data_IF_606780082382
#
_entry.id   IF_606780082382
#
_cell.length_a   1.000
_cell.length_b   1.000
_cell.length_c   1.000
_cell.angle_alpha   90.00
_cell.angle_beta   90.00
_cell.angle_gamma   90.00
#
_symmetry.space_group_name_H-M   'P 1'
#
loop_
_entity.id
_entity.type
_entity.pdbx_description
1 polymer ?
#
# COMPACT_ATOMS: atom_id res chain seq x y z
N UNK A 1 9.36 -9.38 -6.04
CA UNK A 1 10.29 -10.46 -6.04
C UNK A 1 9.42 -11.48 -5.68
N UNK A 2 9.42 -12.65 -6.89
CA UNK A 2 8.47 -14.00 -6.18
C UNK A 2 9.35 -14.81 -5.81
N UNK A 3 10.07 -15.29 -4.41
CA UNK A 3 11.01 -16.50 -4.38
C UNK A 3 10.35 -17.78 -3.57
N UNK A 4 10.41 -19.01 -3.82
CA UNK A 4 9.93 -19.83 -2.56
C UNK A 4 9.77 -19.50 -1.37
N UNK A 5 8.41 -20.12 -0.90
CA UNK A 5 8.11 -19.11 0.58
C UNK A 5 7.61 -18.08 0.88
N UNK A 6 8.18 -17.16 -0.25
CA UNK A 6 8.02 -15.46 0.36
C UNK A 6 7.13 -15.20 0.30
N UNK A 7 6.04 -14.07 1.51
CA UNK A 7 4.68 -13.85 1.47
C UNK A 7 5.04 -12.31 1.32
N UNK A 8 5.97 -11.65 2.00
CA UNK A 8 5.94 -9.99 1.86
C UNK A 8 6.65 -9.51 0.39
N UNK A 9 6.07 -9.39 -0.62
CA UNK A 9 6.43 -9.05 -2.22
C UNK A 9 6.78 -7.57 -1.78
N UNK A 10 7.64 -6.67 -2.77
CA UNK A 10 7.72 -5.03 -2.53
C UNK A 10 6.52 -4.20 -3.35
N UNK A 11 5.59 -5.18 -4.07
CA UNK A 11 4.63 -3.90 -4.24
C UNK A 11 3.83 -3.82 -3.50
N UNK A 12 3.28 -5.05 -2.36
CA UNK A 12 2.69 -4.98 -1.33
C UNK A 12 3.17 -4.39 0.04
N UNK A 13 4.00 -4.76 -0.11
CA UNK A 13 5.45 -4.39 1.39
C UNK A 13 5.12 -2.77 2.10
N UNK A 14 5.09 -1.90 0.90
CA UNK A 14 4.68 -0.91 1.26
C UNK A 14 3.31 -0.08 2.00
N UNK A 15 2.64 -0.95 1.61
CA UNK A 15 1.23 -1.02 2.35
C UNK A 15 1.23 -1.31 3.83
N UNK A 16 1.85 -2.68 3.83
CA UNK A 16 1.92 -3.43 4.80
C UNK A 16 2.64 -2.63 6.42
N UNK A 17 4.09 -1.84 5.61
CA UNK A 17 4.69 -1.21 6.11
C UNK A 17 4.18 0.10 7.20
N UNK A 18 3.55 0.58 5.90
CA UNK A 18 2.68 1.80 6.42
C UNK A 18 1.40 1.40 7.64
N UNK A 19 0.70 0.70 7.29
CA UNK A 19 -0.25 -0.23 8.09
C UNK A 19 0.50 -0.25 9.74
N UNK A 20 1.61 -1.18 9.69
CA UNK A 20 2.18 -1.59 10.69
C UNK A 20 2.89 0.02 11.43
N UNK A 21 3.25 1.19 10.77
CA UNK A 21 3.77 1.86 11.34
C UNK A 21 2.50 2.70 12.02
N UNK A 22 1.44 3.44 11.49
CA UNK A 22 0.33 3.21 11.79
C UNK A 22 -0.12 3.01 12.92
N UNK A 23 -0.89 1.48 13.15
CA UNK A 23 -1.43 0.87 14.09
C UNK A 23 -0.40 0.93 15.24
N UNK A 24 1.26 0.61 15.07
CA UNK A 24 2.27 0.71 16.09
C UNK A 24 1.70 1.72 16.69
N UNK A 25 2.01 3.03 16.73
CA UNK A 25 1.64 4.56 17.14
C UNK A 25 0.15 4.11 18.29
N UNK A 26 -0.51 3.83 17.32
CA UNK A 26 -1.95 3.95 18.35
C UNK A 26 -2.42 2.89 19.02
N UNK A 27 -1.21 1.54 19.02
CA UNK A 27 -1.36 0.77 19.93
C UNK A 27 -0.44 1.25 21.35
N UNK A 28 0.70 2.22 21.19
CA UNK A 28 1.34 2.86 21.50
C UNK A 28 0.98 3.68 23.07
N UNK A 29 0.38 4.72 21.91
CA UNK A 29 -1.19 5.52 22.80
C UNK A 29 -1.37 4.97 23.42
N UNK A 30 -2.21 4.08 23.22
CA UNK A 30 -2.65 3.00 24.60
C UNK A 30 -2.28 2.21 26.13
N UNK A 31 -0.86 1.92 25.80
CA UNK A 31 0.09 1.49 26.89
C UNK A 31 0.90 2.01 27.16
N UNK A 32 1.15 3.12 26.95
CA UNK A 32 1.90 4.34 27.05
C UNK A 32 3.89 4.06 26.43
N UNK A 33 4.20 4.89 25.76
CA UNK A 33 5.72 4.30 24.79
C UNK A 33 6.72 4.32 26.02
N UNK A 34 6.21 4.80 27.45
CA UNK A 34 7.66 4.71 28.28
C UNK A 34 7.52 2.83 28.81
N UNK A 35 6.50 2.03 28.73
CA UNK A 35 6.68 0.71 28.68
C UNK A 35 7.66 0.47 28.18
N UNK A 36 8.63 1.07 26.86
CA UNK A 36 9.20 0.13 25.65
C UNK A 36 10.48 0.22 26.49
N UNK A 37 10.78 0.83 27.90
CA UNK A 37 12.08 0.98 28.36
C UNK A 37 12.12 0.45 30.36
N UNK A 38 10.82 -0.67 29.91
CA UNK A 38 10.86 -1.17 31.51
C UNK A 38 11.90 -2.52 31.42
N UNK A 39 12.04 -3.34 32.35
CA UNK A 39 12.81 -4.69 32.64
C UNK A 39 11.90 -5.35 32.14
N UNK A 40 10.22 -5.35 32.31
CA UNK A 40 9.29 -6.79 31.30
C UNK A 40 9.44 -6.52 29.88
N UNK A 41 10.72 -7.03 29.32
CA UNK A 41 10.22 -6.66 27.87
C UNK A 41 9.29 -7.66 27.41
N UNK A 42 8.85 -8.93 27.88
CA UNK A 42 8.35 -10.11 27.28
C UNK A 42 6.60 -9.69 27.91
N UNK A 43 6.58 -9.31 29.12
CA UNK A 43 5.04 -8.59 29.49
C UNK A 43 4.54 -7.07 28.25
N UNK A 44 5.96 -6.50 28.48
CA UNK A 44 5.61 -5.13 26.95
C UNK A 44 5.26 -5.53 25.79
N UNK A 45 5.75 -6.59 25.21
CA UNK A 45 5.78 -7.45 23.82
C UNK A 45 4.28 -8.40 23.74
N UNK A 46 3.79 -8.75 24.77
CA UNK A 46 2.09 -9.16 24.94
C UNK A 46 1.22 -8.53 24.70
N UNK A 47 1.85 -7.31 25.83
CA UNK A 47 0.53 -5.93 25.59
C UNK A 47 0.53 -5.28 24.32
N UNK A 48 1.78 -4.95 23.75
CA UNK A 48 2.28 -4.71 22.19
C UNK A 48 0.97 -5.26 21.01
N UNK A 49 1.09 -6.49 21.67
CA UNK A 49 0.75 -7.71 20.71
C UNK A 49 -1.05 -7.62 20.86
N UNK A 50 -1.29 -7.46 22.01
CA UNK A 50 -3.00 -7.82 22.06
C UNK A 50 -3.60 -5.74 21.98
N UNK A 51 -2.84 -5.21 21.71
CA UNK A 51 -2.84 -3.29 21.55
C UNK A 51 -3.09 -3.53 20.20
N UNK A 52 -2.20 -3.98 19.13
CA UNK A 52 -1.99 -3.51 17.72
C UNK A 52 -3.03 -4.62 17.19
N UNK A 53 -3.17 -5.67 17.45
CA UNK A 53 -3.92 -6.90 16.52
C UNK A 53 -5.69 -6.16 15.92
N UNK A 54 -6.20 -5.67 17.66
CA UNK A 54 -7.33 -5.45 17.05
C UNK A 54 -7.90 -4.29 16.33
N UNK A 55 -6.27 -3.03 16.37
CA UNK A 55 -6.50 -1.77 15.54
C UNK A 55 -6.09 -2.67 14.10
N UNK A 56 -5.53 -3.74 13.74
CA UNK A 56 -5.34 -4.02 12.19
C UNK A 56 -6.59 -4.87 12.03
N UNK A 57 -7.06 -5.39 12.65
CA UNK A 57 -8.72 -6.01 12.46
C UNK A 57 -9.72 -5.01 11.93
N UNK A 58 -9.90 -3.60 12.67
CA UNK A 58 -10.62 -2.84 12.47
C UNK A 58 -9.81 -1.81 11.64
N UNK A 59 -9.12 -2.14 10.55
CA UNK A 59 -8.00 -1.72 9.54
C UNK A 59 -9.33 -1.22 8.77
N UNK A 60 -8.94 0.40 7.96
CA UNK A 60 -9.88 0.85 6.78
C UNK A 60 -9.35 0.31 5.59
N UNK A 61 -9.14 1.48 4.40
CA UNK A 61 -8.85 0.76 2.94
C UNK A 61 -8.13 -0.12 2.80
N UNK A 62 -6.80 0.44 2.95
CA UNK A 62 -5.77 0.27 3.42
C UNK A 62 -5.28 -1.53 3.78
N UNK A 63 -6.11 -1.62 4.71
CA UNK A 63 -5.83 -3.17 5.38
C UNK A 63 -6.60 -3.99 4.56
N UNK A 64 -7.76 -3.84 3.60
CA UNK A 64 -8.36 -4.53 2.13
C UNK A 64 -6.91 -4.73 1.32
N UNK A 65 -6.56 -3.73 1.15
CA UNK A 65 -5.62 -3.58 -0.20
C UNK A 65 -5.03 -4.79 -0.62
N UNK A 66 -4.68 -5.05 -1.41
CA UNK A 66 -3.90 -6.84 -1.84
C UNK A 66 -2.60 -6.62 -1.51
N UNK A 67 -2.15 -7.22 -0.21
CA UNK A 67 -1.10 -6.95 -0.01
C UNK A 67 0.08 -8.40 -0.77
N UNK A 68 -0.14 -9.32 -1.60
CA UNK A 68 0.17 -9.86 -2.23
C UNK A 68 -0.12 -10.48 -3.34
N UNK A 69 0.53 -10.98 -4.59
CA UNK A 69 0.14 -11.96 -5.56
C UNK A 69 -0.58 -13.57 -5.15
N UNK A 70 -0.91 -13.75 -4.25
CA UNK A 70 -1.24 -14.87 -3.22
C UNK A 70 -2.79 -14.52 -2.71
N UNK A 71 -3.01 -13.42 -2.86
CA UNK A 71 -4.79 -13.09 -2.53
C UNK A 71 -4.59 -12.70 -0.96
N UNK A 72 -3.72 -12.67 -0.67
CA UNK A 72 -3.98 -11.56 0.90
C UNK A 72 -3.38 -10.64 0.88
N UNK A 73 -4.55 -9.92 2.21
CA UNK A 73 -4.69 -8.35 2.15
C UNK A 73 -3.43 -8.11 2.79
N UNK A 74 -3.49 -6.62 2.91
CA UNK A 74 -2.32 -5.70 3.79
C UNK A 74 -2.36 -6.31 4.44
N UNK A 75 -3.85 -6.72 5.72
CA UNK A 75 -4.18 -6.69 7.03
C UNK A 75 -3.78 -7.79 7.24
N UNK A 76 -3.49 -9.03 6.58
CA UNK A 76 -2.93 -10.53 6.78
C UNK A 76 -2.33 -10.35 7.13
N UNK A 77 -1.24 -9.79 6.19
CA UNK A 77 0.36 -9.86 5.95
C UNK A 77 0.73 -8.91 7.50
N UNK A 78 0.11 -8.19 7.71
CA UNK A 78 0.40 -7.15 8.59
C UNK A 78 0.46 -8.19 10.40
N UNK A 79 -0.57 -8.55 10.23
CA UNK A 79 -1.20 -9.58 11.24
C UNK A 79 -0.11 -10.75 11.58
N UNK A 80 -0.02 -11.27 10.51
CA UNK A 80 1.01 -12.60 10.57
C UNK A 80 2.44 -11.71 11.26
N UNK A 81 2.82 -10.83 11.15
CA UNK A 81 4.32 -10.27 11.41
C UNK A 81 4.33 -9.76 12.79
N UNK A 82 2.86 -9.29 13.22
CA UNK A 82 2.94 -9.18 14.37
C UNK A 82 2.72 -10.43 15.64
N UNK A 83 2.33 -11.54 14.93
CA UNK A 83 2.81 -13.23 15.39
C UNK A 83 3.28 -13.28 15.45
N UNK A 84 4.57 -13.33 14.20
CA UNK A 84 5.85 -13.67 14.24
C UNK A 84 6.71 -12.92 15.58
N UNK A 85 6.67 -11.74 15.37
CA UNK A 85 7.42 -11.09 16.40
C UNK A 85 7.38 -11.39 17.66
N UNK A 86 6.01 -12.21 18.18
CA UNK A 86 5.57 -12.93 19.32
C UNK A 86 6.58 -14.17 19.58
N UNK A 87 6.98 -14.50 18.59
CA UNK A 87 7.43 -16.12 18.38
C UNK A 87 9.21 -15.42 18.48
N UNK A 88 9.36 -14.36 18.43
CA UNK A 88 10.68 -13.76 18.70
C UNK A 88 11.28 -12.39 19.69
N UNK A 89 10.91 -12.52 20.56
CA UNK A 89 11.12 -12.10 21.88
C UNK A 89 12.56 -11.51 21.40
N UNK A 90 13.51 -11.58 20.99
CA UNK A 90 15.04 -10.87 21.23
C UNK A 90 14.77 -9.88 20.44
N UNK A 91 13.70 -9.37 18.93
CA UNK A 91 13.73 -8.86 17.90
C UNK A 91 12.78 -7.74 18.70
N UNK A 92 11.87 -8.12 20.04
CA UNK A 92 11.56 -7.08 20.73
C UNK A 92 12.14 -6.47 21.28
N UNK A 93 13.31 -7.25 21.94
CA UNK A 93 14.48 -6.26 23.11
C UNK A 93 15.05 -5.12 22.29
N UNK A 94 15.37 -5.99 20.68
CA UNK A 94 16.58 -4.81 20.44
C UNK A 94 15.59 -3.48 19.59
N UNK A 95 14.61 -3.86 19.65
CA UNK A 95 13.32 -2.61 19.69
C UNK A 95 13.59 -1.46 20.54
N UNK A 96 13.52 -1.94 21.69
CA UNK A 96 13.09 -1.58 22.98
C UNK A 96 14.99 -1.34 23.34
N UNK A 97 16.12 -1.77 23.20
CA UNK A 97 16.97 -1.23 22.98
C UNK A 97 17.54 0.18 22.20
N UNK A 98 16.96 -0.14 21.00
CA UNK A 98 16.84 0.93 19.88
C UNK A 98 16.07 2.43 20.68
N UNK A 99 15.13 2.12 21.42
CA UNK A 99 14.19 3.21 21.81
C UNK A 99 15.12 3.61 23.37
N UNK A 100 15.32 2.88 23.85
CA UNK A 100 16.11 3.47 25.08
C UNK A 100 17.17 4.18 24.98
N UNK A 101 17.92 4.03 23.63
CA UNK A 101 19.68 4.12 23.27
C UNK A 101 19.10 6.20 23.09
N UNK A 102 18.08 5.83 22.14
CA UNK A 102 17.57 7.17 21.39
C UNK A 102 17.29 8.19 22.30
N UNK A 103 16.13 7.56 23.34
CA UNK A 103 15.94 8.53 24.62
C UNK A 103 17.02 9.05 25.79
N UNK A 104 17.96 7.95 25.46
CA UNK A 104 18.90 8.86 26.32
C UNK A 104 20.02 9.82 26.04
N UNK A 105 20.26 9.44 24.63
CA UNK A 105 20.94 10.73 24.03
C UNK A 105 19.59 11.96 23.78
N UNK A 106 18.14 11.95 23.44
CA UNK A 106 17.70 13.23 23.40
C UNK A 106 16.52 12.99 24.30
N UNK A 107 16.31 13.06 25.48
CA UNK A 107 15.04 12.55 26.40
C UNK A 107 14.12 12.09 25.68
N UNK A 108 13.30 11.50 26.50
CA UNK A 108 11.67 10.94 25.96
C UNK A 108 11.07 11.74 25.03
N UNK A 109 11.77 11.06 23.55
CA UNK A 109 11.04 11.88 22.55
C UNK A 109 10.25 11.73 21.55
N UNK A 110 9.54 10.65 22.41
CA UNK A 110 8.10 10.15 21.78
C UNK A 110 7.00 11.27 22.33
N UNK A 111 7.32 12.19 23.63
CA UNK A 111 6.80 13.33 24.02
C UNK A 111 6.68 14.65 23.70
N UNK A 112 7.88 14.94 22.72
CA UNK A 112 8.42 16.02 21.98
C UNK A 112 7.44 16.20 20.74
N UNK A 113 7.46 17.05 19.98
CA UNK A 113 6.42 17.70 18.66
C UNK A 113 7.39 16.57 17.84
N UNK A 114 6.68 15.82 16.51
CA UNK A 114 7.31 15.05 15.20
C UNK A 114 8.34 13.84 16.24
N UNK A 115 7.83 13.45 17.92
CA UNK A 115 8.96 12.29 18.16
C UNK A 115 8.06 10.89 17.58
N UNK A 116 6.97 11.40 16.90
CA UNK A 116 6.13 9.78 16.46
C UNK A 116 6.75 9.52 14.98
N UNK A 117 7.15 10.03 14.72
CA UNK A 117 7.88 9.93 13.22
C UNK A 117 9.19 9.03 13.63
N UNK A 118 10.32 9.67 14.55
CA UNK A 118 10.97 8.89 15.01
C UNK A 118 10.36 7.37 15.48
N UNK A 119 9.63 7.60 16.48
CA UNK A 119 8.86 5.71 16.54
C UNK A 119 8.81 4.97 15.31
N UNK A 120 7.59 5.66 15.03
CA UNK A 120 7.31 5.50 13.99
C UNK A 120 8.63 4.43 12.82
N UNK A 121 9.76 5.32 12.65
CA UNK A 121 10.56 4.80 11.93
C UNK A 121 11.08 4.00 12.60
N UNK A 122 11.00 3.67 14.01
CA UNK A 122 11.88 2.27 14.96
C UNK A 122 10.76 0.90 14.73
N UNK A 123 9.70 1.19 14.64
CA UNK A 123 8.93 -0.20 14.23
C UNK A 123 8.72 -0.48 12.83
N UNK A 124 9.26 0.57 12.01
CA UNK A 124 9.03 0.07 10.48
C UNK A 124 10.58 -0.55 10.14
N UNK A 125 11.59 -0.02 10.84
CA UNK A 125 13.28 -0.69 11.00
C UNK A 125 12.82 -2.12 11.38
N UNK A 126 12.35 -2.43 12.84
CA UNK A 126 11.74 -3.94 13.19
C UNK A 126 11.03 -4.50 12.47
N UNK A 127 10.20 -4.02 12.01
CA UNK A 127 9.46 -4.79 10.71
C UNK A 127 9.89 -5.35 9.39
N UNK A 128 10.55 -4.15 8.95
CA UNK A 128 11.74 -4.64 7.91
C UNK A 128 12.44 -5.35 8.13
N UNK A 129 13.09 -5.89 9.36
CA UNK A 129 14.37 -6.74 9.55
C UNK A 129 13.48 -8.14 9.93
N UNK A 130 12.43 -8.07 10.18
CA UNK A 130 11.24 -8.68 10.38
C UNK A 130 11.11 -10.01 9.33
N UNK A 131 10.62 -9.12 8.92
CA UNK A 131 9.79 -9.49 7.46
C UNK A 131 10.94 -10.17 6.51
N UNK A 132 12.40 -9.56 6.54
CA UNK A 132 13.76 -10.46 5.92
C UNK A 132 13.74 -11.94 6.75
N UNK A 133 13.57 -11.83 8.02
CA UNK A 133 14.27 -13.44 8.89
C UNK A 133 12.79 -14.38 8.37
N UNK A 134 11.39 -13.69 8.53
CA UNK A 134 10.65 -14.67 8.50
C UNK A 134 10.72 -14.90 6.87
N UNK A 135 10.64 -14.56 5.98
CA UNK A 135 10.93 -14.76 4.46
C UNK A 135 12.23 -15.79 4.24
N UNK A 136 13.55 -15.34 5.15
CA UNK A 136 14.73 -16.20 5.04
C UNK A 136 14.30 -17.62 5.76
N UNK A 137 13.84 -17.57 6.36
CA UNK A 137 13.23 -18.86 7.15
C UNK A 137 12.26 -19.92 6.19
N UNK A 138 11.23 -18.77 5.65
CA UNK A 138 10.56 -19.84 4.45
C UNK A 138 11.15 -20.34 3.31
N UNK A 139 11.89 -19.35 2.81
CA UNK A 139 12.93 -19.96 2.28
C UNK A 139 13.72 -21.31 2.08
N UNK A 140 14.20 -20.88 3.08
CA UNK A 140 14.63 -22.13 3.47
C UNK A 140 14.10 -23.65 3.67
N UNK A 141 12.89 -23.50 4.90
CA UNK A 141 12.06 -24.62 4.30
C UNK A 141 11.25 -25.26 3.24
N UNK A 142 11.19 -24.17 2.35
CA UNK A 142 10.51 -24.16 0.90
C UNK A 142 11.69 -25.02 0.04
N UNK A 143 12.75 -24.51 0.20
CA UNK A 143 13.91 -24.68 -0.85
C UNK A 143 15.09 -25.85 -0.43
N UNK A 144 15.25 -26.35 1.26
CA UNK A 144 16.10 -26.87 1.63
C UNK A 144 17.60 -26.04 1.27
N UNK A 145 17.77 -25.04 0.92
CA UNK A 145 18.45 -24.18 0.15
C UNK A 145 19.41 -22.99 1.82
N UNK A 146 20.51 -23.08 2.33
CA UNK A 146 20.51 -21.59 3.53
C UNK A 146 20.22 -20.46 2.81
N UNK A 147 19.43 -20.16 3.44
CA UNK A 147 19.02 -17.93 3.17
C UNK A 147 19.18 -17.54 4.55
N UNK A 148 20.07 -16.58 4.64
CA UNK A 148 19.80 -15.53 5.95
C UNK A 148 19.32 -14.46 5.67
N UNK A 149 18.60 -13.60 6.64
CA UNK A 149 17.64 -12.63 6.40
C UNK A 149 18.69 -11.32 5.34
N UNK A 150 20.11 -11.19 5.51
CA UNK A 150 20.64 -10.36 4.83
C UNK A 150 20.86 -10.91 3.55
N UNK A 151 20.84 -12.18 2.92
CA UNK A 151 21.00 -12.64 1.52
C UNK A 151 19.17 -12.60 1.13
N UNK A 152 18.65 -12.80 1.84
CA UNK A 152 17.06 -12.30 1.21
C UNK A 152 16.54 -10.85 1.21
N UNK A 153 17.26 -9.72 2.00
CA UNK A 153 17.46 -8.56 1.51
C UNK A 153 18.02 -8.38 0.46
N UNK A 154 19.29 -8.81 0.07
CA UNK A 154 19.88 -9.13 -1.19
C UNK A 154 19.37 -9.47 -2.45
N UNK A 155 18.64 -10.36 -2.43
CA UNK A 155 17.67 -10.84 -3.04
C UNK A 155 16.78 -9.83 -3.50
N UNK A 156 15.71 -9.19 -2.54
CA UNK A 156 14.58 -7.98 -3.07
C UNK A 156 15.13 -6.36 -2.95
N UNK A 157 16.79 -6.12 -3.21
CA UNK A 157 17.57 -5.12 -3.85
C UNK A 157 17.71 -5.69 -5.21
N UNK A 158 18.44 -6.37 -5.30
CA UNK A 158 18.55 -7.11 -7.09
C UNK A 158 16.94 -7.07 -7.53
N UNK A 159 16.40 -7.04 -7.13
CA UNK A 159 14.53 -7.66 -7.91
C UNK A 159 14.29 -5.95 -7.96
N UNK A 160 14.45 -5.21 -7.02
CA UNK A 160 14.13 -3.66 -7.08
C UNK A 160 15.09 -2.90 -8.23
N UNK A 161 16.46 -3.79 -8.56
CA UNK A 161 17.22 -2.59 -9.35
C UNK A 161 16.82 -3.24 -10.68
N UNK A 162 16.67 -4.28 -11.18
CA UNK A 162 16.38 -5.23 -11.99
C UNK A 162 14.65 -4.58 -12.67
N UNK A 163 13.45 -4.13 -11.68
CA UNK A 163 12.85 -3.69 -12.27
C UNK A 163 12.53 -1.97 -12.85
N UNK A 164 13.88 -1.38 -11.93
CA UNK A 164 14.00 -0.19 -12.20
C UNK A 164 14.97 0.46 -13.68
N UNK A 165 15.82 -0.92 -13.98
CA UNK A 165 16.50 -1.43 -15.15
C UNK A 165 15.74 -1.09 -16.07
N UNK A 166 14.58 -2.16 -16.32
CA UNK A 166 13.25 -2.40 -17.05
C UNK A 166 12.68 -1.50 -17.73
N UNK A 167 12.59 -0.74 -16.49
CA UNK A 167 11.92 0.78 -17.10
C UNK A 167 12.70 1.33 -17.56
N UNK A 168 13.79 1.90 -17.11
CA UNK A 168 14.72 2.92 -17.59
C UNK A 168 14.71 2.08 -19.49
N UNK A 169 15.36 0.93 -19.52
CA UNK A 169 15.20 -0.15 -20.94
C UNK A 169 13.87 0.13 -21.57
N UNK A 170 12.69 0.28 -21.23
CA UNK A 170 11.48 0.66 -21.75
C UNK A 170 11.27 2.08 -22.17
N UNK A 171 11.78 2.97 -21.26
CA UNK A 171 11.32 4.14 -22.39
C UNK A 171 13.39 4.53 -22.13
N UNK A 172 13.43 4.18 -23.07
CA UNK A 172 15.15 4.19 -23.01
C UNK A 172 15.48 5.59 -23.80
N UNK A 173 14.62 5.93 -24.74
CA UNK A 173 14.62 7.47 -25.32
C UNK A 173 14.65 8.79 -24.45
N UNK A 174 14.04 8.67 -23.62
CA UNK A 174 13.93 9.72 -22.54
C UNK A 174 15.28 9.77 -21.39
N UNK A 175 15.79 8.61 -21.23
CA UNK A 175 16.58 7.85 -20.47
C UNK A 175 17.63 7.80 -21.23
N UNK A 176 18.19 7.98 -22.29
CA UNK A 176 19.18 7.60 -23.16
C UNK A 176 20.49 7.79 -22.54
N UNK A 177 20.87 8.97 -21.95
CA UNK A 177 21.93 9.46 -21.35
C UNK A 177 22.38 8.18 -20.16
N UNK A 178 21.26 7.89 -18.99
CA UNK A 178 21.69 6.61 -17.94
C UNK A 178 21.54 5.52 -18.83
N UNK A 179 20.94 5.05 -19.50
CA UNK A 179 20.68 4.07 -20.52
C UNK A 179 22.23 3.69 -21.17
N UNK A 180 22.97 5.00 -21.75
CA UNK A 180 24.06 4.60 -22.38
C UNK A 180 25.53 4.86 -20.88
N UNK A 181 25.32 4.96 -19.54
CA UNK A 181 25.86 4.99 -18.99
C UNK A 181 25.23 2.98 -18.51
N UNK A 182 24.67 2.88 -18.00
CA UNK A 182 24.05 1.23 -18.18
C UNK A 182 24.86 0.28 -19.00
N UNK A 183 24.69 0.90 -20.40
CA UNK A 183 24.95 0.34 -20.70
C UNK A 183 26.37 -0.02 -21.62
N UNK A 184 27.49 0.79 -21.09
CA UNK A 184 28.97 1.38 -21.18
C UNK A 184 29.17 1.99 -22.88
N UNK A 185 27.59 2.78 -22.66
CA UNK A 185 28.12 3.33 -24.77
C UNK A 185 27.44 4.26 -24.59
N UNK A 186 27.39 5.21 -26.33
CA UNK A 186 26.49 5.76 -26.24
C UNK A 186 25.09 5.30 -27.01
N UNK A 187 23.95 5.58 -26.61
CA UNK A 187 22.40 5.53 -27.39
C UNK A 187 22.49 6.02 -28.52
N UNK A 188 22.45 5.71 -29.71
CA UNK A 188 21.99 7.12 -31.15
C UNK A 188 21.08 6.12 -31.43
N UNK A 189 20.57 4.69 -30.99
CA UNK A 189 19.09 3.97 -32.01
C UNK A 189 18.71 3.16 -30.79
N UNK A 190 17.86 2.21 -31.01
CA UNK A 190 17.45 1.43 -29.66
C UNK A 190 18.57 -0.26 -29.30
N UNK A 191 18.81 0.16 -28.16
CA UNK A 191 19.46 -0.97 -28.05
C UNK A 191 19.33 -1.92 -28.13
N UNK A 192 19.81 -3.54 -28.43
CA UNK A 192 19.57 -4.68 -28.47
C UNK A 192 19.13 -5.14 -27.48
N UNK A 193 19.89 -4.47 -26.43
CA UNK A 193 19.64 -5.32 -24.92
C UNK A 193 18.23 -4.88 -24.41
N UNK A 194 17.66 -3.76 -24.77
CA UNK A 194 15.85 -3.51 -24.59
C UNK A 194 16.00 -4.45 -24.86
N UNK A 195 15.43 -5.50 -26.33
CA UNK A 195 14.90 -6.09 -26.71
C UNK A 195 14.86 -7.65 -25.92
N UNK A 196 16.59 -7.65 -25.45
CA UNK A 196 16.99 -9.02 -24.69
C UNK A 196 16.38 -8.93 -23.19
N UNK A 197 16.58 -7.85 -22.52
CA UNK A 197 15.57 -8.08 -21.29
C UNK A 197 14.34 -8.30 -20.42
N UNK A 198 14.25 -9.75 -21.06
CA UNK A 198 12.40 -10.33 -20.60
C UNK A 198 12.19 -10.66 -19.23
N UNK A 199 13.28 -10.94 -18.47
CA UNK A 199 12.94 -11.54 -17.19
C UNK A 199 14.39 -11.42 -16.37
N UNK A 200 14.13 -11.20 -14.93
CA UNK A 200 15.65 -10.98 -14.21
C UNK A 200 16.75 -11.67 -14.39
N UNK A 201 16.64 -12.58 -14.38
CA UNK A 201 17.54 -13.79 -15.54
C UNK A 201 18.33 -12.98 -16.58
N UNK A 202 17.95 -12.65 -17.39
CA UNK A 202 18.17 -11.69 -18.68
C UNK A 202 19.15 -10.35 -18.07
N UNK A 203 18.91 -10.72 -17.00
CA UNK A 203 19.73 -9.19 -16.34
C UNK A 203 21.36 -9.41 -16.23
N UNK A 204 22.35 -8.76 -16.59
CA UNK A 204 23.51 -8.83 -16.37
C UNK A 204 23.87 -8.09 -15.26
N UNK A 205 25.28 -8.62 -14.64
CA UNK A 205 25.48 -8.17 -13.14
C UNK A 205 26.57 -7.01 -13.70
N UNK A 206 27.06 -6.46 -14.36
CA UNK A 206 27.29 -5.38 -14.87
C UNK A 206 26.57 -4.11 -14.79
N UNK A 207 25.29 -4.49 -16.02
CA UNK A 207 24.18 -3.41 -15.76
C UNK A 207 23.52 -2.91 -14.41
N UNK A 208 23.80 -4.01 -13.33
CA UNK A 208 23.33 -3.53 -11.97
C UNK A 208 24.36 -2.67 -11.14
N UNK A 209 25.49 -2.75 -11.49
CA UNK A 209 26.56 -2.52 -10.77
C UNK A 209 27.13 -0.85 -11.79
N UNK A 210 26.41 -0.72 -12.82
CA UNK A 210 26.67 0.62 -13.59
C UNK A 210 25.30 1.40 -13.18
N UNK A 211 24.35 0.65 -13.10
CA UNK A 211 23.26 1.27 -13.19
C UNK A 211 23.00 2.35 -11.49
N UNK A 212 23.95 0.88 -10.59
CA UNK A 212 24.08 1.45 -9.27
C UNK A 212 24.99 2.84 -9.08
N UNK A 213 26.33 3.05 -9.89
CA UNK A 213 27.14 4.08 -9.97
C UNK A 213 25.93 5.35 -10.69
N UNK A 214 25.41 5.06 -11.78
CA UNK A 214 24.74 5.70 -12.24
C UNK A 214 23.54 6.93 -11.94
N UNK A 215 23.15 6.36 -10.52
CA UNK A 215 22.22 6.48 -9.94
C UNK A 215 22.90 8.03 -8.78
N UNK A 216 24.31 8.57 -8.63
CA UNK A 216 24.50 9.52 -8.19
C UNK A 216 24.68 10.62 -9.07
N UNK A 217 24.77 10.23 -10.20
CA UNK A 217 24.17 11.56 -11.65
C UNK A 217 23.31 12.33 -11.97
N UNK A 218 22.03 11.03 -11.65
CA UNK A 218 21.10 11.26 -12.43
C UNK A 218 19.86 12.00 -11.04
N UNK A 219 20.35 10.89 -9.64
CA UNK A 219 19.52 11.42 -9.02
C UNK A 219 19.78 11.91 -7.78
N UNK A 220 21.23 12.26 -7.91
CA UNK A 220 21.85 13.31 -6.58
C UNK A 220 21.67 12.66 -5.51
N UNK A 221 21.48 11.18 -5.42
CA UNK A 221 22.32 9.88 -4.71
C UNK A 221 23.22 8.60 -4.79
N UNK A 222 23.65 8.74 -4.33
CA UNK A 222 24.28 7.31 -4.52
C UNK A 222 23.69 5.61 -4.71
N UNK A 223 23.88 5.00 -5.72
CA UNK A 223 23.23 3.77 -5.38
C UNK A 223 23.06 2.84 -4.64
N UNK A 224 22.35 1.99 -4.16
CA UNK A 224 22.85 0.43 -3.13
C UNK A 224 23.83 0.15 -2.94
N UNK A 225 24.86 -0.20 -4.17
CA UNK A 225 26.19 -0.82 -4.08
C UNK A 225 27.23 0.09 -3.71
N UNK A 226 27.01 1.51 -3.95
CA UNK A 226 28.27 2.61 -4.12
C UNK A 226 27.70 3.74 -2.34
N UNK A 227 27.02 2.80 -1.77
CA UNK A 227 26.73 3.83 -0.12
C UNK A 227 28.30 2.75 0.44
N UNK A 228 28.04 3.75 1.44
CA UNK A 228 29.04 2.97 2.71
C UNK A 228 28.53 1.35 3.42
N UNK A 229 28.18 1.27 3.09
CA UNK A 229 26.37 0.32 3.74
C UNK A 229 27.17 -0.97 3.71
N UNK A 230 27.68 -2.10 4.84
CA UNK A 230 28.41 -2.84 4.97
C UNK A 230 27.16 -4.00 4.80
N UNK A 231 25.88 -3.42 4.44
CA UNK A 231 25.12 -4.50 3.60
C UNK A 231 25.75 -4.98 2.63
N UNK A 232 26.13 -4.54 1.47
CA UNK A 232 26.67 -4.44 -0.04
C UNK A 232 27.66 -4.77 0.23
N UNK A 233 28.46 -5.02 1.33
CA UNK A 233 30.06 -4.71 1.01
C UNK A 233 30.43 -6.03 -0.07
N UNK A 234 29.72 -7.26 0.53
CA UNK A 234 30.00 -8.64 -0.26
C UNK A 234 29.84 -8.77 -1.88
N UNK A 235 28.74 -7.70 -2.31
CA UNK A 235 27.98 -7.70 -3.54
C UNK A 235 28.98 -6.98 -4.63
N UNK A 236 29.27 -5.60 -4.01
CA UNK A 236 30.05 -4.25 -4.25
C UNK A 236 30.84 -4.52 -5.79
N UNK A 237 31.77 -5.59 -5.77
CA UNK A 237 32.71 -6.45 -6.32
C UNK A 237 32.59 -7.43 -7.15
N UNK A 238 31.61 -7.66 -7.08
CA UNK A 238 31.45 -9.73 -7.11
C UNK A 238 30.00 -9.55 -8.13
N UNK A 239 30.35 -9.51 -9.39
CA UNK A 239 29.47 -9.58 -10.66
C UNK A 239 29.26 -11.30 -10.66
N UNK A 240 30.08 -12.32 -10.36
CA UNK A 240 29.86 -13.58 -10.39
C UNK A 240 28.55 -14.36 -9.62
N UNK A 241 28.59 -13.34 -8.09
CA UNK A 241 27.38 -13.32 -6.43
C UNK A 241 26.25 -12.70 -7.41
N UNK A 242 26.41 -11.66 -7.92
CA UNK A 242 24.91 -10.81 -8.16
C UNK A 242 24.55 -11.49 -9.49
N UNK A 243 25.20 -12.41 -10.13
CA UNK A 243 24.55 -13.14 -11.45
C UNK A 243 23.92 -14.68 -10.65
N UNK A 244 24.94 -14.99 -9.98
CA UNK A 244 23.88 -16.03 -9.33
C UNK A 244 23.02 -16.08 -8.53
N UNK A 245 22.79 -15.06 -7.65
CA UNK A 245 21.13 -14.73 -7.29
C UNK A 245 20.78 -14.20 -8.06
N UNK A 246 20.32 -13.44 -9.42
CA UNK A 246 19.55 -13.04 -10.25
C UNK A 246 19.06 -14.10 -11.43
N UNK A 247 19.83 -15.33 -11.47
CA UNK A 247 19.77 -16.71 -12.03
C UNK A 247 18.76 -17.31 -10.92
N UNK A 248 19.13 -16.97 -9.88
CA UNK A 248 18.15 -18.07 -8.83
C UNK A 248 16.73 -17.43 -8.89
N UNK A 249 16.84 -15.97 -9.15
CA UNK A 249 15.40 -15.36 -8.99
C UNK A 249 14.45 -15.65 -10.46
N UNK A 250 15.52 -15.27 -11.26
CA UNK A 250 14.77 -15.89 -13.17
C UNK A 250 14.44 -17.32 -12.78
N UNK A 251 15.05 -17.91 -12.21
CA UNK A 251 15.09 -19.56 -12.11
C UNK A 251 13.36 -20.14 -11.27
N UNK A 252 12.91 -19.60 -10.54
CA UNK A 252 12.03 -19.28 -9.77
C UNK A 252 10.78 -18.64 -10.10
N UNK A 253 11.12 -17.43 -11.21
CA UNK A 253 9.77 -16.69 -11.33
C UNK A 253 9.33 -17.04 -12.61
N UNK A 254 10.26 -17.79 -13.85
CA UNK A 254 10.13 -19.11 -14.70
C UNK A 254 8.94 -20.30 -13.61
N UNK A 255 8.88 -20.71 -13.26
CA UNK A 255 8.76 -21.98 -12.47
C UNK A 255 7.40 -21.43 -11.64
N UNK A 256 7.28 -19.77 -11.49
CA UNK A 256 6.24 -19.63 -10.69
C UNK A 256 5.15 -18.87 -11.44
N UNK A 257 5.66 -18.38 -13.28
CA UNK A 257 5.19 -17.99 -14.26
C UNK A 257 4.37 -18.64 -15.03
N UNK A 258 4.88 -20.40 -14.85
CA UNK A 258 3.97 -21.33 -15.12
C UNK A 258 2.58 -21.19 -14.31
N UNK A 259 1.82 -20.00 -14.51
CA UNK A 259 0.27 -19.26 -14.09
C UNK A 259 -0.45 -20.62 -13.47
N UNK A 260 -0.68 -20.89 -12.19
CA UNK A 260 -2.23 -20.62 -11.87
C UNK A 260 -2.35 -19.99 -12.39
N UNK A 261 -2.86 -19.58 -13.62
CA UNK A 261 -4.18 -18.57 -14.47
C UNK A 261 -5.41 -19.70 -14.46
N UNK A 262 -5.36 -21.04 -14.40
CA UNK A 262 -6.74 -22.28 -14.24
C UNK A 262 -7.99 -21.61 -13.29
N UNK A 263 -7.39 -21.14 -12.10
CA UNK A 263 -8.18 -20.90 -11.09
C UNK A 263 -8.77 -19.27 -11.33
N UNK A 264 -8.30 -18.05 -12.45
CA UNK A 264 -9.07 -17.40 -12.72
C UNK A 264 -10.22 -17.69 -13.64
N UNK A 265 -9.98 -19.09 -15.14
CA UNK A 265 -11.30 -19.42 -15.42
C UNK A 265 -12.11 -20.06 -14.02
N UNK A 266 -11.88 -20.86 -13.38
CA UNK A 266 -12.75 -21.19 -12.13
C UNK A 266 -13.35 -20.04 -11.29
N UNK A 267 -12.65 -18.85 -10.90
CA UNK A 267 -13.29 -17.89 -10.43
C UNK A 267 -15.12 -17.17 -11.61
N UNK A 268 -14.46 -16.80 -12.60
CA UNK A 268 -15.44 -16.78 -13.70
C UNK A 268 -16.56 -17.63 -14.08
N UNK A 269 -16.14 -19.12 -13.56
CA UNK A 269 -16.75 -20.03 -13.83
C UNK A 269 -17.85 -20.07 -12.61
N UNK A 270 -17.49 -19.81 -11.38
CA UNK A 270 -18.26 -20.08 -10.48
C UNK A 270 -19.19 -18.59 -10.46
N UNK A 271 -18.97 -17.55 -10.41
CA UNK A 271 -20.19 -16.49 -10.71
C UNK A 271 -20.72 -16.97 -11.77
N UNK A 272 -20.38 -17.26 -12.87
CA UNK A 272 -21.44 -17.68 -14.15
C UNK A 272 -22.61 -19.21 -13.45
N UNK A 273 -21.92 -19.97 -12.48
CA UNK A 273 -22.35 -21.28 -12.22
C UNK A 273 -23.43 -20.30 -11.11
N UNK A 274 -23.42 -19.43 -10.31
CA UNK A 274 -23.87 -19.14 -8.98
C UNK A 274 -25.05 -18.09 -9.72
N UNK A 275 -24.37 -17.29 -10.62
CA UNK A 275 -25.77 -16.55 -11.63
C UNK A 275 -26.80 -17.74 -12.54
N UNK A 276 -26.42 -18.46 -12.69
CA UNK A 276 -27.49 -20.04 -13.10
C UNK A 276 -28.32 -20.47 -12.28
N UNK A 277 -27.36 -20.57 -11.39
CA UNK A 277 -27.98 -21.36 -9.63
C UNK A 277 -29.31 -20.40 -9.50
N UNK A 278 -28.95 -19.33 -9.49
CA UNK A 278 -29.96 -18.31 -9.08
C UNK A 278 -30.91 -17.92 -9.96
N UNK A 279 -31.01 -17.75 -11.58
CA UNK A 279 -31.82 -18.43 -12.73
C UNK A 279 -32.34 -19.17 -12.46
N UNK A 280 -31.88 -20.76 -11.70
CA UNK A 280 -32.80 -21.76 -11.67
C UNK A 280 -33.76 -21.81 -10.39
N UNK A 281 -33.25 -21.34 -9.41
CA UNK A 281 -34.18 -21.29 -8.53
C UNK A 281 -35.08 -19.73 -8.39
N UNK A 282 -35.04 -19.06 -9.27
CA UNK A 282 -35.71 -18.33 -9.37
C UNK A 282 -37.29 -18.82 -10.11
N UNK A 283 -36.97 -19.19 -11.28
CA UNK A 283 -37.47 -20.26 -12.32
C UNK A 283 -38.20 -21.30 -11.72
N UNK A 284 -37.76 -21.68 -10.62
CA UNK A 284 -38.27 -22.88 -9.99
C UNK A 284 -39.33 -22.56 -8.78
N UNK A 285 -39.29 -21.33 -8.55
CA UNK A 285 -40.32 -20.76 -7.38
C UNK A 285 -40.82 -19.72 -8.37
N UNK A 286 -40.71 -18.96 -9.61
CA UNK A 286 -41.71 -19.07 -10.31
C UNK A 286 -42.77 -20.09 -11.12
N UNK A 287 -42.15 -21.27 -11.35
CA UNK A 287 -42.99 -22.02 -12.08
C UNK A 287 -43.60 -23.11 -11.25
N UNK A 288 -43.35 -22.92 -9.29
CA UNK A 288 -44.30 -23.39 -8.73
C UNK A 288 -46.00 -23.54 -8.85
N UNK A 289 -46.00 -24.83 -9.67
CA UNK A 289 -47.39 -25.07 -9.72
C UNK A 289 -48.28 -24.74 -8.36
N UNK A 290 -49.81 -24.11 -8.76
CA UNK A 290 -50.44 -24.45 -7.10
C UNK A 290 -50.84 -26.10 -6.89
N UNK A 291 -50.26 -26.70 -5.92
CA UNK A 291 -50.68 -28.01 -5.10
C UNK A 291 -49.37 -28.61 -4.65
N UNK A 292 -49.93 -29.77 -3.79
CA UNK A 292 -48.25 -30.60 -3.32
C UNK A 292 -47.76 -31.23 -4.52
N UNK A 293 -46.43 -30.84 -3.78
CA UNK A 293 -45.40 -31.57 -4.56
C UNK A 293 -45.33 -32.95 -5.24
N UNK A 294 -45.21 -32.70 -6.57
CA UNK A 294 -45.76 -34.32 -6.86
C UNK A 294 -44.59 -35.17 -7.88
N UNK A 295 -43.57 -35.56 -7.96
CA UNK A 295 -42.67 -36.41 -9.02
C UNK A 295 -42.99 -36.76 -9.82
N UNK A 296 -43.53 -35.94 -11.40
CA UNK A 296 -43.92 -36.60 -12.29
C UNK A 296 -43.11 -37.74 -12.88
N UNK A 297 -43.24 -38.86 -13.59
CA UNK A 297 -42.74 -39.68 -14.40
C UNK A 297 -42.28 -39.42 -15.47
N UNK A 298 -41.05 -39.63 -15.88
CA UNK A 298 -40.51 -38.71 -17.35
C UNK A 298 -41.11 -38.93 -18.25
N UNK A 299 -42.29 -38.41 -19.43
CA UNK A 299 -42.58 -38.33 -20.38
C UNK A 299 -41.99 -37.57 -21.53
N UNK A 300 -41.00 -38.37 -22.33
CA UNK A 300 -40.40 -37.04 -23.16
C UNK A 300 -41.15 -36.75 -24.06
N UNK A 301 -41.84 -35.22 -24.53
CA UNK A 301 -42.38 -34.89 -25.57
C UNK A 301 -41.55 -33.52 -25.94
N UNK A 302 -41.45 -33.53 -27.32
CA UNK A 302 -41.26 -32.38 -28.27
C UNK A 302 -41.66 -31.07 -28.30
N UNK A 303 -39.98 -30.04 -28.07
CA UNK A 303 -40.30 -28.76 -28.05
C UNK A 303 -41.17 -28.20 -29.77
N UNK A 304 -41.88 -27.26 -29.56
CA UNK A 304 -42.36 -26.21 -30.49
C UNK A 304 -42.01 -25.11 -29.94
N UNK A 305 -41.42 -24.53 -30.23
CA UNK A 305 -40.75 -22.77 -30.04
C UNK A 305 -41.80 -21.87 -31.02
N UNK A 306 -42.62 -21.09 -30.03
CA UNK A 306 -43.11 -19.81 -30.85
C UNK A 306 -42.57 -18.37 -30.19
N UNK A 307 -42.09 -17.68 -30.89
CA UNK A 307 -41.42 -16.73 -30.54
C UNK A 307 -42.39 -15.37 -31.18
N UNK A 308 -42.51 -14.59 -29.99
CA UNK A 308 -43.09 -13.15 -30.27
C UNK A 308 -43.13 -12.10 -29.04
N UNK A 309 -42.51 -11.04 -29.17
CA UNK A 309 -42.67 -9.52 -28.98
C UNK A 309 -42.46 -8.67 -27.29
N UNK A 310 -41.85 -7.92 -27.56
CA UNK A 310 -40.86 -6.99 -26.91
C UNK A 310 -41.63 -5.54 -26.10
N UNK A 311 -40.76 -5.12 -24.86
CA UNK A 311 -40.71 -4.72 -23.84
C UNK A 311 -41.03 -3.11 -24.05
N UNK A 312 -41.96 -2.69 -22.95
CA UNK A 312 -42.37 -0.78 -22.98
C UNK A 312 -41.79 -0.63 -21.82
N UNK A 313 -40.77 0.32 -21.69
CA UNK A 313 -40.74 1.48 -20.53
C UNK A 313 -41.04 3.27 -21.13
N UNK A 314 -41.83 3.49 -19.92
CA UNK A 314 -41.26 4.55 -19.21
C UNK A 314 -42.65 5.62 -18.34
N UNK A 315 -42.57 6.30 -17.34
CA UNK A 315 -42.25 6.87 -16.79
C UNK A 315 -42.08 7.53 -15.49
N UNK A 316 -42.03 8.56 -14.83
CA UNK A 316 -40.58 9.46 -14.55
C UNK A 316 -39.75 9.44 -13.16
N UNK A 317 -38.27 9.46 -13.52
CA UNK A 317 -37.41 9.74 -12.65
C UNK A 317 -37.44 11.10 -11.55
N UNK A 318 -37.52 11.16 -10.17
CA UNK A 318 -37.33 11.85 -9.45
C UNK A 318 -36.31 12.03 -9.65
N UNK A 319 -35.10 12.84 -10.06
CA UNK A 319 -33.96 13.26 -9.23
C UNK A 319 -34.19 14.28 -8.04
N UNK A 320 -32.98 14.12 -7.29
CA UNK A 320 -31.75 14.33 -7.15
C UNK A 320 -31.12 13.39 -6.02
N UNK A 321 -29.94 12.79 -6.91
CA UNK A 321 -28.56 12.51 -6.23
C UNK A 321 -28.39 11.63 -6.48
N UNK A 322 -28.49 10.58 -7.29
CA UNK A 322 -27.93 9.81 -8.65
C UNK A 322 -27.13 9.82 -9.67
N UNK A 323 -26.92 11.43 -9.69
CA UNK A 323 -26.38 12.03 -10.97
C UNK A 323 -24.78 12.15 -10.74
N UNK A 324 -24.52 11.92 -9.55
CA UNK A 324 -22.87 12.47 -9.03
C UNK A 324 -22.07 11.12 -8.91
N UNK A 325 -22.53 10.05 -9.20
CA UNK A 325 -22.14 8.76 -8.30
C UNK A 325 -20.87 8.14 -9.92
N UNK A 326 -21.39 8.52 -11.06
CA UNK A 326 -20.11 7.80 -11.96
C UNK A 326 -18.80 8.99 -12.19
N UNK A 327 -18.41 10.03 -10.85
CA UNK A 327 -17.37 10.79 -11.44
C UNK A 327 -16.76 10.96 -10.18
N UNK A 328 -16.85 10.09 -8.80
CA UNK A 328 -16.29 10.01 -7.66
C UNK A 328 -16.63 8.62 -7.27
N UNK A 329 -15.00 8.07 -6.83
CA UNK A 329 -15.21 6.75 -5.41
C UNK A 329 -15.45 6.98 -4.20
N UNK A 330 -16.38 8.61 -4.20
CA UNK A 330 -16.91 8.97 -2.35
C UNK A 330 -18.02 8.17 -2.06
N UNK A 331 -18.06 7.25 -1.20
CA UNK A 331 -19.13 6.79 -0.21
C UNK A 331 -20.40 7.96 -0.01
N UNK A 332 -21.69 7.31 0.08
CA UNK A 332 -22.70 8.54 0.46
C UNK A 332 -22.55 9.14 1.55
N UNK A 333 -22.13 8.92 2.58
CA UNK A 333 -22.06 8.84 4.02
C UNK A 333 -20.47 9.56 3.97
N UNK A 334 -19.69 10.29 2.69
CA UNK A 334 -18.65 10.69 3.00
C UNK A 334 -17.84 11.92 4.20
N UNK A 335 -19.09 12.90 3.52
CA UNK A 335 -18.77 14.26 4.81
C UNK A 335 -18.99 13.87 6.01
N UNK A 336 -20.22 12.72 6.73
CA UNK A 336 -20.30 12.07 7.86
C UNK A 336 -19.12 11.57 8.54
N UNK A 337 -18.34 10.63 7.72
CA UNK A 337 -17.02 9.91 7.97
C UNK A 337 -16.33 10.42 8.19
N UNK A 338 -15.67 11.59 7.18
CA UNK A 338 -14.73 12.50 7.59
C UNK A 338 -14.39 13.52 7.98
N UNK A 339 -15.83 13.77 8.64
CA UNK A 339 -15.70 15.20 10.10
C UNK A 339 -15.36 13.84 11.35
N UNK A 340 -15.80 12.70 11.94
CA UNK A 340 -15.79 11.84 12.77
C UNK A 340 -14.01 11.87 13.33
N UNK A 341 -13.28 11.86 11.91
CA UNK A 341 -11.51 11.66 12.54
C UNK A 341 -11.25 13.05 12.35
N UNK A 342 -11.72 14.10 11.97
CA UNK A 342 -10.83 15.28 12.08
C UNK A 342 -10.76 15.35 13.99
N UNK A 343 -9.37 15.98 13.64
CA UNK A 343 -8.98 16.00 14.97
C UNK A 343 -9.06 18.00 15.03
N UNK A 344 -10.72 17.94 15.79
CA UNK A 344 -10.94 18.98 15.97
C UNK A 344 -9.82 19.96 17.17
N UNK A 345 -9.18 19.57 18.31
CA UNK A 345 -8.20 20.22 19.02
C UNK A 345 -7.10 20.74 18.28
N UNK A 346 -7.22 20.00 16.71
CA UNK A 346 -5.79 21.14 16.47
C UNK A 346 -5.77 22.73 16.09
N UNK A 347 -4.82 23.07 16.17
CA UNK A 347 -5.03 24.61 16.53
C UNK A 347 -5.64 24.89 14.89
N UNK A 348 -5.06 24.48 13.40
CA UNK A 348 -5.82 24.68 12.62
C UNK A 348 -7.24 24.50 12.59
N UNK A 349 -7.73 23.67 12.71
CA UNK A 349 -9.07 23.17 13.02
C UNK A 349 -9.70 23.88 13.85
N UNK A 350 -9.23 24.71 14.63
CA UNK A 350 -10.32 25.38 15.79
C UNK A 350 -10.12 27.09 14.95
N UNK A 351 -9.29 27.14 14.61
CA UNK A 351 -8.86 28.30 13.51
C UNK A 351 -10.21 28.30 12.28
N UNK A 352 -10.58 27.63 11.56
CA UNK A 352 -11.38 27.20 10.77
C UNK A 352 -12.44 26.51 11.10
N UNK A 353 -12.29 26.68 12.63
CA UNK A 353 -14.44 25.59 12.95
C UNK A 353 -15.18 26.77 12.67
N UNK A 354 -15.28 27.72 12.56
CA UNK A 354 -16.65 28.17 11.47
C UNK A 354 -16.49 28.21 10.02
N UNK A 355 -15.63 27.59 9.25
CA UNK A 355 -15.80 27.24 7.81
C UNK A 355 -16.30 25.42 7.92
N UNK A 356 -16.72 25.22 6.47
CA UNK A 356 -17.35 23.64 5.99
C UNK A 356 -16.30 22.86 6.04
N UNK A 357 -16.29 21.71 6.70
CA UNK A 357 -15.54 20.63 6.44
C UNK A 357 -15.20 20.63 4.52
N UNK A 358 -15.69 20.70 3.66
CA UNK A 358 -14.97 21.05 2.15
C UNK A 358 -14.40 22.03 2.29
N UNK A 359 -14.20 22.96 2.84
CA UNK A 359 -13.83 24.41 2.66
C UNK A 359 -12.26 24.33 3.67
N UNK A 360 -12.13 23.40 4.46
CA UNK A 360 -11.23 22.86 5.26
C UNK A 360 -10.62 21.81 4.83
N UNK A 361 -11.00 20.50 3.83
CA UNK A 361 -10.24 20.09 3.18
C UNK A 361 -9.39 21.24 1.93
N UNK A 362 -10.36 21.76 1.27
CA UNK A 362 -9.69 22.06 0.15
C UNK A 362 -8.66 23.12 0.74
N UNK A 363 -8.81 23.40 1.78
CA UNK A 363 -6.89 24.24 2.37
C UNK A 363 -6.11 23.27 2.52
N UNK A 364 -5.81 21.98 2.69
CA UNK A 364 -5.00 21.38 3.57
C UNK A 364 -4.80 20.78 1.93
N UNK A 365 -5.93 20.42 0.66
CA UNK A 365 -5.23 20.46 -0.51
C UNK A 365 -4.74 21.31 -1.16
N UNK A 366 -4.74 22.38 -0.80
CA UNK A 366 -3.41 23.85 -1.66
C UNK A 366 -2.42 23.89 -0.86
N UNK A 367 -2.54 23.65 0.44
CA UNK A 367 -0.95 23.95 0.94
C UNK A 367 -0.16 22.75 1.23
N UNK A 368 -0.65 20.95 1.29
CA UNK A 368 -0.07 20.13 1.40
C UNK A 368 -0.07 19.63 0.09
N UNK A 369 -1.11 19.28 -0.84
CA UNK A 369 -1.30 18.78 -2.01
C UNK A 369 -1.92 17.47 -1.53
N UNK A 370 -1.95 16.49 -3.41
CA UNK A 370 -3.22 15.76 -2.74
C UNK A 370 -2.96 14.51 -2.39
N UNK A 371 -1.36 14.04 -1.93
CA UNK A 371 -0.60 13.28 -1.77
C UNK A 371 0.02 13.65 0.13
N UNK A 372 -0.50 14.02 1.12
CA UNK A 372 0.07 14.65 1.94
C UNK A 372 -0.15 13.03 3.07
N UNK A 373 0.77 12.78 3.55
CA UNK A 373 1.27 11.27 4.57
C UNK A 373 0.30 11.82 5.61
N UNK A 374 -0.21 13.05 6.22
CA UNK A 374 -0.69 13.59 7.60
C UNK A 374 -2.47 13.05 7.55
N UNK A 375 -2.80 12.98 6.15
CA UNK A 375 -4.21 12.72 6.20
C UNK A 375 -4.59 11.62 6.58
N UNK A 376 -6.06 11.59 7.65
CA UNK A 376 -7.03 10.66 7.32
C UNK A 376 -7.29 9.67 6.54
N UNK A 377 -7.66 8.25 6.30
CA UNK A 377 -7.39 7.61 5.44
C UNK A 377 -9.20 7.91 5.09
N UNK A 378 -10.22 8.65 5.50
CA UNK A 378 -11.26 8.48 5.48
C UNK A 378 -11.44 10.16 5.10
N UNK A 379 -10.36 11.09 4.49
CA UNK A 379 -10.30 12.09 3.93
C UNK A 379 -10.17 11.84 2.62
N UNK A 380 -9.52 10.74 2.43
CA UNK A 380 -9.49 10.34 0.90
C UNK A 380 -9.60 9.64 0.45
N UNK A 381 -9.68 9.52 -1.41
CA UNK A 381 -10.87 8.86 -2.25
C UNK A 381 -10.54 7.72 -1.91
N UNK A 382 -10.94 6.70 -1.77
CA UNK A 382 -10.90 5.08 -1.88
C UNK A 382 -10.26 4.80 -3.33
N UNK A 383 -10.64 5.24 -4.15
CA UNK A 383 -9.85 4.94 -5.26
C UNK A 383 -9.14 5.19 -5.72
N UNK A 384 -8.32 6.68 -5.36
CA UNK A 384 -6.96 7.35 -5.84
C UNK A 384 -6.36 7.64 -4.33
N UNK A 385 -6.59 7.29 -3.31
CA UNK A 385 -5.66 7.75 -2.37
C UNK A 385 -5.31 8.74 -2.05
N UNK A 386 -5.75 9.66 -2.96
CA UNK A 386 -6.20 11.32 -2.67
C UNK A 386 -7.34 12.19 -1.64
N UNK A 387 -7.00 13.22 -1.36
CA UNK A 387 -8.17 14.21 -0.73
C UNK A 387 -8.89 14.25 -2.03
N UNK A 388 -10.05 14.66 -2.12
CA UNK A 388 -11.01 14.80 -3.13
C UNK A 388 -10.43 16.35 -3.58
N UNK A 389 -10.66 16.38 -5.23
CA UNK A 389 -10.47 17.79 -5.86
C UNK A 389 -11.17 18.61 -5.76
N UNK A 390 -10.79 19.75 -5.78
CA UNK A 390 -11.43 21.21 -5.79
C UNK A 390 -13.26 21.27 -6.39
N UNK A 391 -13.16 20.32 -7.01
CA UNK A 391 -14.30 20.20 -8.16
C UNK A 391 -15.47 19.35 -7.59
N UNK A 392 -14.43 17.87 -6.71
CA UNK A 392 -15.16 17.13 -6.15
C UNK A 392 -15.96 17.97 -4.48
N UNK A 393 -14.81 18.20 -3.89
CA UNK A 393 -15.41 19.30 -2.85
C UNK A 393 -16.35 20.45 -2.92
N UNK A 394 -16.22 20.85 -4.17
CA UNK A 394 -17.22 22.33 -4.41
C UNK A 394 -18.63 21.48 -4.50
N UNK A 395 -19.52 20.19 -5.10
CA UNK A 395 -20.06 19.80 -5.09
C UNK A 395 -20.75 19.02 -4.37
N UNK A 396 -19.95 18.76 -2.86
CA UNK A 396 -19.79 18.33 -1.72
C UNK A 396 -20.49 19.18 -0.71
N UNK A 397 -20.04 20.99 -1.13
CA UNK A 397 -20.15 21.78 -0.03
C UNK A 397 -21.72 22.52 -0.70
N UNK A 398 -22.25 22.08 -2.20
CA UNK A 398 -23.21 22.89 -2.69
C UNK A 398 -23.06 24.11 -2.76
N UNK A 399 -21.84 24.27 -3.19
CA UNK A 399 -21.49 25.66 -4.06
C UNK A 399 -20.96 25.18 -5.24
N UNK A 400 -20.76 26.73 -6.10
CA UNK A 400 -19.72 26.98 -7.49
C UNK A 400 -18.22 27.03 -7.07
N UNK A 401 -17.68 26.19 -7.82
CA UNK A 401 -16.01 25.96 -7.71
C UNK A 401 -15.22 27.03 -7.97
N UNK A 402 -16.01 28.52 -8.21
CA UNK A 402 -14.88 29.82 -7.65
C UNK A 402 -15.38 30.74 -5.99
N UNK A 403 -16.79 29.91 -5.89
CA UNK A 403 -17.23 30.42 -4.34
C UNK A 403 -16.01 29.30 -3.34
N UNK A 404 -16.01 28.34 -4.04
CA UNK A 404 -14.94 27.37 -2.59
C UNK A 404 -14.10 27.84 -2.36
N UNK A 405 -13.32 28.50 -4.06
CA UNK A 405 -11.74 29.18 -3.63
C UNK A 405 -11.90 30.08 -3.40
N UNK A 406 -12.98 30.85 -3.25
CA UNK A 406 -13.14 32.34 -2.61
C UNK A 406 -12.89 32.48 -0.43
N UNK A 407 -13.21 31.10 -0.46
CA UNK A 407 -13.57 30.74 0.76
C UNK A 407 -12.36 30.23 0.98
N UNK A 408 -11.65 29.20 0.93
CA UNK A 408 -10.49 28.42 0.74
C UNK A 408 -9.28 29.55 1.10
N UNK A 409 -9.25 30.93 -0.10
CA UNK A 409 -8.11 31.81 0.20
C UNK A 409 -8.43 32.54 1.19
N UNK A 410 -9.99 33.01 1.73
CA UNK A 410 -10.03 33.71 3.07
C UNK A 410 -9.26 33.38 4.47
N UNK A 411 -10.14 31.39 4.09
CA UNK A 411 -9.50 31.02 5.23
C UNK A 411 -7.84 30.39 5.54
N UNK A 412 -6.99 30.58 4.28
CA UNK A 412 -5.49 30.89 4.52
C UNK A 412 -5.12 31.81 4.87
N UNK A 413 -5.81 33.15 4.36
CA UNK A 413 -5.26 34.29 5.04
C UNK A 413 -5.45 34.42 6.59
N UNK A 414 -6.70 34.04 6.86
CA UNK A 414 -6.59 34.03 8.56
C UNK A 414 -5.81 33.16 9.31
N UNK A 415 -4.98 32.25 8.36
CA UNK A 415 -4.05 30.78 9.36
C UNK A 415 -2.75 31.86 8.81
N UNK A 416 -2.97 32.46 8.09
CA UNK A 416 -1.14 33.56 7.84
C UNK A 416 -1.03 34.25 8.47
N UNK A 417 -2.34 35.23 8.94
CA UNK A 417 -2.16 36.74 9.34
C UNK A 417 -1.81 36.57 10.78
N UNK A 418 -2.31 35.10 11.88
CA UNK A 418 -2.36 34.74 12.82
C UNK A 418 -0.99 33.76 13.30
N UNK A 419 -0.19 33.54 12.20
CA UNK A 419 1.29 32.69 12.12
C UNK A 419 2.31 34.11 12.44
N UNK A 420 2.00 34.87 11.46
CA UNK A 420 2.58 36.21 11.96
C UNK A 420 3.00 36.84 13.12
N UNK A 421 1.40 37.44 13.19
CA UNK A 421 1.51 37.60 14.85
C UNK A 421 2.01 37.20 16.13
N UNK A 422 2.30 35.73 16.09
CA UNK A 422 3.00 34.57 16.92
C UNK A 422 4.46 34.97 16.65
N UNK A 423 4.82 35.42 15.05
CA UNK A 423 6.59 35.45 15.29
C UNK A 423 6.97 36.82 15.82
N UNK A 424 6.18 37.75 15.59
CA UNK A 424 6.41 38.86 16.33
C UNK A 424 6.81 39.13 17.77
N UNK A 425 5.62 38.25 18.43
CA UNK A 425 5.84 38.16 19.42
C UNK A 425 6.53 37.04 20.09
N UNK A 426 7.44 36.38 19.30
CA UNK A 426 8.64 35.59 19.93
C UNK A 426 9.59 35.65 19.71
N UNK A 427 9.88 36.86 19.06
CA UNK A 427 11.19 37.85 18.94
C UNK A 427 10.92 39.38 19.71
N UNK A 428 10.04 39.88 20.00
CA UNK A 428 9.28 40.58 20.95
C UNK A 428 9.92 40.08 22.15
#
# INVERSE_FOLDING_TARGET
>A
MRLPGTRYQEHGWEQVRKLLGQCSLQALARIDPASLQGADTDGSLAAYVEAVAPILHAGGSRAHAPGNSYGETTAELALSLVYELQARPADWAALCTAVATESARIGPFWAQPGGEALLRKKFNDLYAVLRDKVDSDHYQVACGRPCSPNRMYAYRMLDTAYHDIARLFEGWREHAAQVGAILDRSVEAMPIEVRQLRAIGDCKPEWIMRWSESLEAHTGAPGPLHTRSKRFASLKSNPDKIGAMLREIGEYDALSANRDSDWLQDASAADAWLDDYWRVLNESEQGSTPGPDQILEARQEALDIDLDAEPGIEAPMTAPLTSIAPCVSLPPNYLVVAATVEDRASWAARRMAQDSLPVRLAVYLKLLGPFDDCYPSEWCDPATGELPTMGQLALLDGVSLPTLRKRRDAAILRLNEVAGLQEEQRWA
#
